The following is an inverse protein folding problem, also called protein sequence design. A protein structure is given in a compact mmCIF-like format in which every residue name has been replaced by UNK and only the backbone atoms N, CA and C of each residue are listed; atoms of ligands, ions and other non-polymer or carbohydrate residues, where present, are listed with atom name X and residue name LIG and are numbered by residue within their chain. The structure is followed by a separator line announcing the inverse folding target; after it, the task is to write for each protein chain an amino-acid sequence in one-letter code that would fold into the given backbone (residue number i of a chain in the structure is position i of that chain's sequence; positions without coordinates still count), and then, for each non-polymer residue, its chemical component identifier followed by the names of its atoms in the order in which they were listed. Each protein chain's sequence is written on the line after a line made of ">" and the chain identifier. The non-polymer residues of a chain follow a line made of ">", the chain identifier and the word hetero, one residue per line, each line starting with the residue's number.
data_IF_897312136248
#
_entry.id   IF_897312136248
#
_cell.length_a   1.000
_cell.length_b   1.000
_cell.length_c   1.000
_cell.angle_alpha   90.00
_cell.angle_beta   90.00
_cell.angle_gamma   90.00
#
_symmetry.space_group_name_H-M   'P 1'
#
loop_
_entity.id
_entity.type
_entity.pdbx_description
1 polymer ?
#
# COMPACT_ATOMS: atom_id res chain seq x y z
N UNK A 1 3.02 10.36 16.67
CA UNK A 1 3.46 11.52 18.12
C UNK A 1 2.52 12.36 17.68
N UNK A 2 2.59 13.38 16.45
CA UNK A 2 2.54 14.70 16.11
C UNK A 2 0.75 14.20 16.47
N UNK A 3 0.20 13.61 15.50
CA UNK A 3 -1.56 13.17 15.47
C UNK A 3 -1.72 13.08 17.07
N UNK A 4 -1.51 12.70 17.87
CA UNK A 4 -1.84 12.60 19.43
C UNK A 4 -1.46 13.83 20.00
N UNK A 5 -0.29 14.36 20.00
CA UNK A 5 -0.39 15.66 20.18
C UNK A 5 -1.49 16.97 20.17
N UNK A 6 -1.87 16.59 18.70
CA UNK A 6 -2.87 17.67 18.53
C UNK A 6 -4.39 17.86 19.10
N UNK A 7 -4.32 16.34 19.53
CA UNK A 7 -5.64 15.42 20.02
C UNK A 7 -5.59 16.24 21.20
N UNK A 8 -4.44 16.06 22.16
CA UNK A 8 -4.23 16.54 23.52
C UNK A 8 -4.03 17.64 24.20
N UNK A 9 -3.53 18.65 23.59
CA UNK A 9 -3.67 19.77 23.28
C UNK A 9 -4.97 20.11 22.74
N UNK A 10 -6.17 19.75 22.19
CA UNK A 10 -7.65 20.14 22.16
C UNK A 10 -7.83 21.21 20.93
N UNK A 11 -6.32 21.25 19.92
CA UNK A 11 -6.64 21.79 18.96
C UNK A 11 -7.13 20.90 17.86
N UNK A 12 -7.37 19.64 17.88
CA UNK A 12 -7.99 19.04 16.71
C UNK A 12 -8.54 17.42 17.39
N UNK A 13 -9.76 17.59 17.17
CA UNK A 13 -10.49 16.24 17.31
C UNK A 13 -10.60 15.18 16.20
N UNK A 14 -9.23 14.30 16.12
CA UNK A 14 -8.98 13.36 15.39
C UNK A 14 -9.94 12.14 15.47
N UNK A 15 -10.23 11.83 17.02
CA UNK A 15 -10.94 10.79 17.21
C UNK A 15 -12.57 10.40 16.51
N UNK A 16 -13.02 11.94 16.41
CA UNK A 16 -14.54 12.35 16.03
C UNK A 16 -14.45 12.48 14.57
N UNK A 17 -13.36 12.63 13.87
CA UNK A 17 -13.30 12.30 12.74
C UNK A 17 -13.13 11.10 11.88
N UNK A 18 -12.43 10.32 12.87
CA UNK A 18 -12.05 8.95 12.79
C UNK A 18 -13.39 8.31 12.78
N UNK A 19 -14.16 8.56 13.99
CA UNK A 19 -15.34 7.53 14.17
C UNK A 19 -16.66 8.13 13.12
N UNK A 20 -16.48 9.40 12.59
CA UNK A 20 -17.48 9.91 11.27
C UNK A 20 -17.09 9.03 10.29
N UNK A 21 -16.33 8.06 10.02
CA UNK A 21 -15.47 7.41 9.02
C UNK A 21 -14.86 8.29 8.08
N UNK A 22 -14.47 9.30 8.66
CA UNK A 22 -13.61 10.96 7.71
C UNK A 22 -12.25 10.58 7.78
N UNK A 23 -11.79 9.32 7.93
CA UNK A 23 -10.08 9.02 7.91
C UNK A 23 -9.29 9.74 6.84
N UNK A 24 -9.42 9.67 5.96
CA UNK A 24 -9.02 11.16 4.51
C UNK A 24 -9.10 12.42 5.32
N UNK A 25 -9.66 12.82 5.94
CA UNK A 25 -10.19 14.11 5.98
C UNK A 25 -9.29 14.37 7.64
N UNK A 26 -8.99 13.67 8.04
CA UNK A 26 -8.64 13.36 9.62
C UNK A 26 -6.98 13.58 9.28
N UNK A 27 -6.22 13.30 8.22
CA UNK A 27 -5.11 12.80 7.43
C UNK A 27 -5.07 14.08 7.20
N UNK A 28 -5.66 14.93 6.07
CA UNK A 28 -5.77 16.05 5.44
C UNK A 28 -5.28 17.37 6.53
N UNK A 29 -5.88 17.02 7.20
CA UNK A 29 -6.70 18.16 9.00
C UNK A 29 -5.35 17.97 9.82
N UNK A 30 -4.58 16.96 10.55
CA UNK A 30 -3.16 16.67 10.35
C UNK A 30 -2.26 17.47 10.03
N UNK A 31 -2.28 17.44 8.73
CA UNK A 31 -1.16 17.83 7.71
C UNK A 31 -1.36 19.52 7.88
N UNK A 32 -2.28 19.90 7.48
CA UNK A 32 -2.41 21.15 7.41
C UNK A 32 -1.97 21.76 8.86
N UNK A 33 -2.52 21.71 10.05
CA UNK A 33 -2.36 21.64 11.38
C UNK A 33 -0.76 21.79 11.61
N UNK A 34 -0.22 20.96 11.13
CA UNK A 34 1.15 20.41 11.28
C UNK A 34 1.71 21.50 10.49
N UNK A 35 1.39 21.30 9.19
CA UNK A 35 1.89 22.91 8.17
C UNK A 35 1.72 24.51 9.01
N UNK A 36 0.54 25.09 9.62
CA UNK A 36 0.47 26.00 10.06
C UNK A 36 1.44 26.16 11.40
N UNK A 37 1.85 25.46 12.26
CA UNK A 37 3.01 25.05 12.91
C UNK A 37 4.31 25.34 12.49
N UNK A 38 4.67 24.78 11.54
CA UNK A 38 5.92 24.60 11.03
C UNK A 38 6.45 25.23 10.33
N UNK A 39 5.74 25.37 9.01
CA UNK A 39 5.62 26.62 7.85
C UNK A 39 4.56 27.46 7.54
N UNK A 40 4.92 28.65 8.15
CA UNK A 40 3.87 29.67 7.62
C UNK A 40 2.84 29.50 6.69
N UNK A 41 2.82 28.41 5.89
CA UNK A 41 2.10 28.04 4.76
C UNK A 41 1.72 26.58 4.55
N UNK A 42 0.29 26.02 4.76
CA UNK A 42 -0.29 24.54 4.69
C UNK A 42 -0.38 24.57 3.72
N UNK A 43 -0.21 24.97 2.48
CA UNK A 43 -0.68 24.67 1.21
C UNK A 43 0.65 23.83 0.99
N UNK A 44 1.41 24.54 0.52
CA UNK A 44 3.18 23.76 -0.45
C UNK A 44 3.45 22.67 1.07
N UNK A 45 3.02 22.53 1.91
CA UNK A 45 3.58 21.07 2.56
C UNK A 45 2.52 20.24 2.29
N UNK A 46 1.13 20.16 2.65
CA UNK A 46 0.20 19.50 1.45
C UNK A 46 0.36 18.68 -0.06
N UNK A 47 0.83 19.98 -0.93
CA UNK A 47 1.28 19.54 -2.06
C UNK A 47 2.35 18.82 -2.19
N UNK A 48 3.63 19.08 -1.42
CA UNK A 48 4.79 18.22 -1.22
C UNK A 48 4.36 16.51 -0.47
N UNK A 49 2.98 16.48 0.50
CA UNK A 49 2.89 15.51 1.10
C UNK A 49 2.07 14.40 -0.37
N UNK A 50 1.20 14.99 -0.47
CA UNK A 50 0.51 14.50 -2.16
C UNK A 50 1.31 13.97 -3.23
N UNK A 51 1.74 15.14 -3.48
CA UNK A 51 2.75 14.13 -4.73
C UNK A 51 3.98 13.37 -4.28
N UNK A 52 4.76 12.87 -2.96
CA UNK A 52 5.35 12.17 -2.16
C UNK A 52 4.32 11.05 -2.00
N UNK A 53 2.74 11.19 -1.77
CA UNK A 53 2.15 9.94 -1.73
C UNK A 53 2.21 9.33 -3.28
N UNK A 54 1.86 9.81 -4.51
CA UNK A 54 1.72 9.84 -5.40
C UNK A 54 3.04 8.86 -5.85
N UNK A 55 4.00 9.95 -5.77
CA UNK A 55 5.15 8.84 -6.41
C UNK A 55 5.35 7.71 -5.76
N UNK A 56 5.08 7.01 -4.00
CA UNK A 56 5.51 6.05 -3.66
C UNK A 56 3.92 5.12 -3.97
N UNK A 57 2.47 5.72 -4.40
CA UNK A 57 1.71 5.04 -5.03
C UNK A 57 2.37 4.37 -6.29
N UNK A 58 2.95 5.05 -7.00
CA UNK A 58 3.29 5.00 -8.46
C UNK A 58 3.95 3.39 -8.49
N UNK A 59 5.26 4.16 -7.78
CA UNK A 59 6.53 3.20 -7.51
C UNK A 59 6.08 1.50 -6.72
N UNK A 60 5.05 1.46 -5.94
CA UNK A 60 4.84 0.24 -5.94
C UNK A 60 3.86 -0.47 -6.42
N UNK A 61 2.65 0.38 -7.22
CA UNK A 61 2.24 0.21 -8.54
C UNK A 61 3.07 -0.82 -9.36
N UNK A 62 4.04 0.43 -9.64
CA UNK A 62 4.69 -0.27 -11.22
C UNK A 62 5.60 -1.75 -10.71
N UNK A 63 6.12 -1.90 -9.63
CA UNK A 63 6.56 -2.56 -8.88
C UNK A 63 5.55 -4.28 -8.78
N UNK A 64 4.30 -3.96 -8.17
CA UNK A 64 3.27 -5.00 -8.26
C UNK A 64 2.91 -5.33 -9.72
N UNK A 65 3.14 -4.30 -10.63
CA UNK A 65 2.48 -4.79 -12.61
C UNK A 65 4.05 -5.55 -12.85
N UNK A 66 5.31 -5.09 -12.58
CA UNK A 66 6.02 -6.13 -12.78
C UNK A 66 5.82 -8.05 -12.36
N UNK A 67 6.11 -7.51 -11.00
CA UNK A 67 5.92 -9.02 -10.36
C UNK A 67 4.96 -10.36 -10.90
N UNK A 68 3.54 -9.31 -11.27
CA UNK A 68 2.06 -9.87 -12.11
C UNK A 68 2.82 -10.48 -13.39
N UNK A 69 2.73 -9.27 -14.01
CA UNK A 69 3.44 -9.62 -15.28
C UNK A 69 4.67 -11.18 -15.49
N UNK A 70 5.38 -10.86 -14.80
CA UNK A 70 6.84 -11.91 -14.25
C UNK A 70 6.02 -13.29 -14.00
N UNK A 71 4.93 -13.74 -13.08
CA UNK A 71 4.54 -14.49 -12.81
C UNK A 71 3.37 -15.32 -13.56
N UNK A 72 2.33 -14.78 -14.55
CA UNK A 72 1.99 -14.41 -15.82
C UNK A 72 2.26 -15.14 -16.85
N UNK A 73 4.21 -14.47 -16.82
CA UNK A 73 4.40 -15.25 -18.63
C UNK A 73 5.12 -16.31 -17.75
N UNK A 74 4.80 -17.95 -18.61
CA UNK A 74 5.53 -19.11 -18.55
C UNK A 74 6.61 -18.71 -19.50
N UNK A 75 7.67 -19.41 -18.48
CA UNK A 75 9.09 -19.66 -18.94
C UNK A 75 8.99 -19.29 -20.64
N UNK A 76 9.84 -18.10 -20.68
CA UNK A 76 10.05 -17.70 -22.21
C UNK A 76 11.52 -17.13 -21.76
N UNK A 77 12.46 -18.23 -22.42
CA UNK A 77 13.79 -18.27 -22.24
C UNK A 77 14.48 -16.91 -23.26
N UNK A 78 15.39 -16.66 -22.76
CA UNK A 78 16.05 -15.00 -22.77
C UNK A 78 15.37 -14.14 -21.59
N UNK A 79 16.28 -13.48 -20.81
CA UNK A 79 16.27 -12.51 -20.35
C UNK A 79 15.63 -11.34 -21.47
N UNK A 80 14.72 -11.06 -21.55
CA UNK A 80 14.18 -9.74 -21.85
C UNK A 80 12.82 -9.22 -21.21
N UNK A 81 13.30 -8.04 -20.88
CA UNK A 81 12.38 -7.10 -19.95
C UNK A 81 10.90 -7.33 -20.22
N UNK A 82 9.78 -7.48 -19.57
CA UNK A 82 8.24 -8.11 -19.76
C UNK A 82 7.83 -7.21 -20.85
N UNK A 83 7.15 -7.03 -21.92
CA UNK A 83 6.86 -6.40 -22.74
C UNK A 83 5.46 -5.40 -22.06
N UNK A 84 6.49 -4.14 -22.35
CA UNK A 84 6.00 -2.56 -22.24
C UNK A 84 4.26 -2.62 -22.14
N UNK A 85 3.43 -3.64 -22.85
CA UNK A 85 2.01 -3.40 -23.11
C UNK A 85 1.39 -4.59 -21.99
N UNK A 86 2.21 -5.42 -21.50
CA UNK A 86 1.84 -6.09 -19.93
C UNK A 86 1.68 -5.55 -18.61
N UNK A 87 2.84 -4.80 -18.73
CA UNK A 87 2.83 -3.80 -17.64
C UNK A 87 1.73 -3.21 -17.37
N UNK A 88 1.56 -2.26 -18.84
CA UNK A 88 0.42 -1.36 -18.98
C UNK A 88 -1.37 -1.88 -18.89
N UNK A 89 -1.22 -3.00 -18.90
CA UNK A 89 -2.20 -4.43 -19.15
C UNK A 89 -2.63 -4.70 -17.52
N UNK A 90 -1.78 -4.63 -16.85
CA UNK A 90 -1.32 -5.08 -14.88
C UNK A 90 -1.58 -3.77 -14.52
N UNK A 91 -0.97 -2.68 -14.89
CA UNK A 91 -1.14 -1.82 -14.28
C UNK A 91 -2.56 -0.89 -14.21
N UNK A 92 -2.92 -1.23 -15.37
CA UNK A 92 -5.08 -1.11 -15.51
C UNK A 92 -5.26 -1.63 -14.51
N UNK A 93 -5.13 -3.36 -14.62
CA UNK A 93 -6.22 -4.11 -13.48
C UNK A 93 -5.70 -3.72 -12.32
N UNK A 94 -4.75 -3.55 -11.86
CA UNK A 94 -4.31 -2.80 -10.50
C UNK A 94 -5.06 -1.66 -10.05
N UNK A 95 -5.21 -0.37 -10.79
CA UNK A 95 -5.91 0.91 -10.55
C UNK A 95 -7.42 0.15 -10.74
N UNK A 96 -8.09 -0.72 -11.23
CA UNK A 96 -9.38 -1.16 -11.87
C UNK A 96 -9.88 -1.93 -10.69
N UNK A 97 -8.88 -2.33 -9.44
CA UNK A 97 -9.06 -3.35 -8.32
C UNK A 97 -9.52 -2.41 -7.12
N UNK A 98 -8.16 -1.48 -7.27
CA UNK A 98 -8.40 -0.13 -6.11
C UNK A 98 -9.64 0.51 -6.47
N UNK A 99 -9.73 0.73 -7.46
CA UNK A 99 -10.96 2.17 -7.38
C UNK A 99 -12.08 1.16 -7.30
N UNK A 100 -12.52 0.18 -7.59
CA UNK A 100 -13.68 -0.64 -7.51
C UNK A 100 -13.41 -0.87 -5.92
N UNK A 101 -12.21 -1.36 -5.41
CA UNK A 101 -12.34 -1.48 -3.61
C UNK A 101 -12.75 0.40 -3.12
N UNK A 102 -12.19 1.58 -3.47
CA UNK A 102 -13.27 2.27 -3.17
C UNK A 102 -14.68 2.54 -3.35
N UNK A 103 -14.57 1.75 -4.35
CA UNK A 103 -16.46 1.93 -4.61
C UNK A 103 -16.97 1.30 -3.39
N UNK A 104 -17.26 0.14 -3.77
CA UNK A 104 -17.56 -1.21 -2.84
C UNK A 104 -17.18 -0.47 -1.44
N UNK A 105 -16.20 -0.13 -0.69
CA UNK A 105 -15.88 0.27 0.77
C UNK A 105 -16.70 1.68 1.27
N UNK A 106 -16.99 2.37 0.11
CA UNK A 106 -17.52 3.39 0.67
C UNK A 106 -16.50 4.45 1.90
N UNK A 107 -17.18 4.58 2.89
CA UNK A 107 -16.72 5.43 3.71
C UNK A 107 -16.50 4.30 4.63
N UNK A 108 -16.77 2.62 4.67
CA UNK A 108 -15.72 1.92 5.25
C UNK A 108 -15.03 1.19 4.26
N UNK A 109 -14.29 1.95 3.60
CA UNK A 109 -13.10 1.50 2.58
C UNK A 109 -11.72 0.89 3.02
N UNK A 110 -11.49 1.17 4.31
CA UNK A 110 -10.29 0.80 5.22
C UNK A 110 -10.55 -0.48 5.43
N UNK A 111 -12.01 -0.84 5.96
CA UNK A 111 -12.08 -2.45 6.66
C UNK A 111 -12.25 -3.19 5.80
N UNK A 112 -12.89 -2.99 4.26
CA UNK A 112 -12.66 -3.37 2.92
C UNK A 112 -11.39 -4.19 2.42
N UNK A 113 -10.41 -2.94 2.59
CA UNK A 113 -9.09 -3.36 2.25
C UNK A 113 -8.47 -4.53 3.14
N UNK A 114 -8.45 -4.03 4.80
CA UNK A 114 -8.51 -4.88 5.60
C UNK A 114 -9.02 -6.50 5.41
N UNK A 115 -9.98 -6.58 5.23
CA UNK A 115 -10.51 -7.99 4.83
C UNK A 115 -10.24 -8.64 4.16
N UNK A 116 -10.13 -8.04 2.73
CA UNK A 116 -9.34 -8.96 1.31
C UNK A 116 -7.60 -9.21 1.92
N UNK A 117 -6.92 -8.26 2.48
CA UNK A 117 -5.74 -8.62 2.82
C UNK A 117 -5.70 -9.82 3.57
N UNK A 118 -6.53 -9.71 4.87
CA UNK A 118 -7.22 -10.95 5.70
C UNK A 118 -7.03 -12.35 4.83
N UNK A 119 -7.91 -12.30 3.73
CA UNK A 119 -8.49 -13.08 3.41
C UNK A 119 -7.13 -13.96 2.30
N UNK A 120 -6.40 -13.06 1.65
CA UNK A 120 -5.56 -13.31 0.91
C UNK A 120 -3.97 -13.85 1.62
N UNK A 121 -3.80 -12.35 2.92
CA UNK A 121 -2.92 -13.40 3.49
C UNK A 121 -2.38 -14.83 3.92
N UNK A 122 -4.13 -15.63 4.61
CA UNK A 122 -4.03 -17.02 5.01
C UNK A 122 -3.79 -17.93 4.47
N UNK A 123 -3.58 -18.13 3.02
CA UNK A 123 -2.85 -19.15 1.97
C UNK A 123 -1.50 -18.84 1.95
N UNK A 124 -1.22 -17.50 1.55
CA UNK A 124 0.05 -17.44 1.76
C UNK A 124 0.34 -17.35 2.85
N UNK A 125 0.71 -17.09 3.97
CA UNK A 125 1.32 -18.09 5.31
C UNK A 125 1.63 -19.38 5.06
N UNK A 126 0.50 -20.58 4.77
CA UNK A 126 1.05 -21.89 4.58
C UNK A 126 1.90 -21.93 3.29
N UNK A 127 1.78 -21.40 2.50
CA UNK A 127 3.01 -20.93 1.12
C UNK A 127 4.61 -20.50 2.24
N UNK A 128 4.50 -19.72 2.77
CA UNK A 128 5.94 -19.29 3.69
C UNK A 128 6.56 -20.23 4.56
N UNK A 129 5.50 -20.77 5.01
CA UNK A 129 5.90 -21.70 5.88
C UNK A 129 6.32 -23.22 5.23
N UNK A 130 5.69 -23.75 3.94
CA UNK A 130 6.33 -24.43 2.96
C UNK A 130 7.98 -24.42 2.80
N UNK A 131 7.63 -22.96 2.14
CA UNK A 131 9.01 -21.73 1.54
C UNK A 131 9.81 -22.20 2.19
N UNK A 132 10.05 -22.05 3.99
CA UNK A 132 11.03 -22.04 5.11
C UNK A 132 11.38 -23.27 5.26
N UNK A 133 10.13 -23.93 5.14
CA UNK A 133 10.69 -25.56 5.47
C UNK A 133 11.86 -25.96 4.60
N UNK A 134 11.56 -26.25 3.53
CA UNK A 134 12.24 -26.50 1.93
C UNK A 134 13.17 -25.83 2.30
N UNK A 135 13.89 -24.57 2.53
CA UNK A 135 14.99 -23.61 2.53
C UNK A 135 15.73 -24.44 3.87
N UNK A 136 15.26 -24.52 4.52
CA UNK A 136 15.78 -25.34 5.85
C UNK A 136 16.04 -26.45 5.31
N UNK A 137 15.65 -27.45 4.50
CA UNK A 137 15.73 -28.76 4.45
C UNK A 137 17.15 -28.74 2.90
N UNK A 138 16.88 -27.45 2.27
CA UNK A 138 18.36 -27.69 1.52
C UNK A 138 19.09 -26.97 1.77
N UNK A 139 19.24 -25.98 3.01
CA UNK A 139 20.76 -25.90 3.67
C UNK A 139 21.20 -27.00 3.97
N UNK A 140 20.12 -27.67 4.80
CA UNK A 140 21.07 -28.70 5.81
C UNK A 140 21.89 -30.30 4.27
N UNK A 141 21.25 -29.86 3.34
CA UNK A 141 21.59 -30.84 2.16
C UNK A 141 22.97 -30.14 1.32
N UNK A 142 23.27 -29.13 1.83
CA UNK A 142 23.88 -28.19 1.23
C UNK A 142 25.54 -28.20 2.83
N UNK A 143 25.33 -28.36 3.86
CA UNK A 143 26.39 -28.07 4.75
C UNK A 143 26.45 -29.75 4.99
N UNK A 144 26.00 -30.79 4.45
CA UNK A 144 26.13 -32.51 4.37
C UNK A 144 27.16 -33.07 3.02
N UNK A 145 28.22 -32.22 2.74
CA UNK A 145 29.15 -32.50 1.64
C UNK A 145 30.28 -31.99 1.93
#
# INVERSE_FOLDING_TARGET
>A
NTSLFLQLEGSLDLTALVARNMTPEAIIATVVAVGDRVIPFAIPLLLVFVTLAIIFAATTLDSASYILASVATREQAEVREPARWHRCFWAVVLSSVALSLMFVGGTESLRAVQSASLIVALPLIAVLVLMTLSFIRWLRQDHGS
#
